data_IF_611017355127
#
_entry.id   IF_611017355127
#
_cell.length_a   1.000
_cell.length_b   1.000
_cell.length_c   1.000
_cell.angle_alpha   90.00
_cell.angle_beta   90.00
_cell.angle_gamma   90.00
#
_symmetry.space_group_name_H-M   'P 1'
#
loop_
_entity.id
_entity.type
_entity.pdbx_description
1 polymer ?
#
# COMPACT_ATOMS: atom_id res chain seq x y z
N UNK A 1 25.96 26.14 -3.51
CA UNK A 1 25.81 25.49 -2.16
C UNK A 1 24.42 24.56 -2.98
N UNK A 2 25.13 23.01 -2.71
CA UNK A 2 24.18 21.89 -3.18
C UNK A 2 22.73 21.39 -1.87
N UNK A 3 21.65 21.67 -2.73
CA UNK A 3 20.43 20.98 -1.90
C UNK A 3 20.18 19.21 -1.58
N UNK A 4 20.10 19.48 -0.57
CA UNK A 4 20.46 17.75 -0.54
C UNK A 4 18.50 17.17 -0.39
N UNK A 5 17.67 16.78 -1.72
CA UNK A 5 16.00 16.31 -1.32
C UNK A 5 16.14 14.42 -0.96
N UNK A 6 15.43 14.53 0.12
CA UNK A 6 15.21 13.33 0.63
C UNK A 6 14.26 12.75 0.45
N UNK A 7 14.07 11.94 0.21
CA UNK A 7 12.09 10.97 0.25
C UNK A 7 12.41 10.00 0.37
N UNK A 8 10.76 9.04 0.43
CA UNK A 8 10.22 7.56 1.01
C UNK A 8 10.05 7.42 0.11
N UNK A 9 10.51 6.60 -0.80
CA UNK A 9 9.30 5.71 -1.89
C UNK A 9 8.62 4.14 -1.59
N UNK A 10 6.98 4.77 -2.25
CA UNK A 10 6.01 3.94 -1.03
C UNK A 10 5.06 3.34 -2.90
N UNK A 11 4.61 2.48 -2.36
CA UNK A 11 3.52 1.98 -3.63
C UNK A 11 2.44 2.25 -2.68
N UNK A 12 0.96 2.40 -3.53
CA UNK A 12 -0.35 2.59 -2.81
C UNK A 12 -1.18 1.51 -2.59
N UNK A 13 -1.26 1.09 -1.97
CA UNK A 13 -2.58 -0.26 -1.74
C UNK A 13 -3.98 0.39 -1.18
N UNK A 14 -4.76 0.14 -2.07
CA UNK A 14 -6.11 0.54 -1.71
C UNK A 14 -6.47 -0.75 -1.10
N UNK A 15 -7.33 -0.83 -0.02
CA UNK A 15 -8.27 -1.15 0.91
C UNK A 15 -9.25 -1.21 1.40
N UNK A 16 -10.45 -2.18 1.90
CA UNK A 16 -11.89 -2.07 2.66
C UNK A 16 -11.20 -1.25 4.33
N UNK A 17 -10.29 -1.85 4.67
CA UNK A 17 -9.98 -2.17 5.87
C UNK A 17 -8.61 -2.00 6.15
N UNK A 18 -8.49 -0.77 6.75
CA UNK A 18 -6.15 -0.98 7.01
C UNK A 18 -6.18 -1.47 8.47
N UNK A 19 -6.45 -1.73 9.11
CA UNK A 19 -6.52 -2.96 10.49
C UNK A 19 -6.06 -4.42 10.07
N UNK A 20 -7.26 -4.89 9.38
CA UNK A 20 -7.02 -6.53 8.81
C UNK A 20 -5.97 -6.79 7.48
N UNK A 21 -5.99 -5.25 6.49
CA UNK A 21 -4.85 -5.66 5.39
C UNK A 21 -3.65 -5.58 6.17
N UNK A 22 -3.79 -4.72 7.33
CA UNK A 22 -2.12 -4.09 7.76
C UNK A 22 -1.98 -5.47 8.75
N UNK A 23 -2.65 -5.99 9.45
CA UNK A 23 -2.18 -7.20 10.01
C UNK A 23 -1.62 -8.14 9.31
N UNK A 24 -2.45 -8.82 7.98
CA UNK A 24 -2.07 -9.12 7.37
C UNK A 24 -0.47 -9.16 6.71
N UNK A 25 -0.48 -7.80 5.98
CA UNK A 25 1.25 -7.66 5.48
C UNK A 25 2.42 -7.81 6.47
N UNK A 26 2.44 -7.32 7.89
CA UNK A 26 2.95 -7.71 8.94
C UNK A 26 3.58 -9.04 8.80
N UNK A 27 2.63 -9.94 8.83
CA UNK A 27 2.97 -11.73 8.56
C UNK A 27 3.18 -12.17 7.20
N UNK A 28 2.71 -11.58 5.68
CA UNK A 28 2.94 -11.89 5.08
C UNK A 28 4.82 -11.13 4.58
N UNK A 29 4.63 -10.00 4.62
CA UNK A 29 5.67 -9.57 3.64
C UNK A 29 6.90 -8.57 4.95
N UNK A 30 6.41 -9.15 6.15
CA UNK A 30 7.47 -7.90 7.10
C UNK A 30 7.17 -6.31 7.45
N UNK A 31 5.90 -5.80 6.94
CA UNK A 31 5.66 -4.65 6.97
C UNK A 31 5.42 -4.03 7.97
N UNK A 32 6.19 -4.07 8.73
CA UNK A 32 5.83 -3.83 10.64
C UNK A 32 6.36 -2.75 11.02
N UNK A 33 6.84 -1.71 10.14
CA UNK A 33 7.56 -0.51 10.95
C UNK A 33 6.42 0.42 10.24
N UNK A 34 5.66 1.27 11.42
CA UNK A 34 5.45 2.07 11.11
C UNK A 34 5.62 3.60 11.35
N UNK A 35 5.73 4.50 9.80
CA UNK A 35 6.35 5.64 9.99
C UNK A 35 4.89 6.48 10.47
N UNK A 36 4.06 6.29 9.58
CA UNK A 36 2.91 7.40 10.23
C UNK A 36 1.46 6.28 10.19
N UNK A 37 0.49 6.57 11.23
CA UNK A 37 -0.91 6.32 10.51
C UNK A 37 -1.82 7.75 10.69
N UNK A 38 -2.70 8.17 10.13
CA UNK A 38 -3.48 9.16 10.12
C UNK A 38 -5.07 9.24 9.47
N UNK A 39 -5.60 9.92 10.07
CA UNK A 39 -7.56 9.58 9.92
C UNK A 39 -7.51 10.81 9.45
N UNK A 40 -7.36 11.44 7.98
CA UNK A 40 -8.29 12.78 7.82
C UNK A 40 -8.80 12.91 6.24
N UNK A 41 -9.01 14.58 6.16
CA UNK A 41 -8.96 14.72 4.81
C UNK A 41 -8.18 15.33 3.64
N UNK A 42 -8.51 14.42 2.45
CA UNK A 42 -7.64 14.70 1.50
C UNK A 42 -8.05 15.70 0.23
N UNK A 43 -7.90 16.90 0.99
CA UNK A 43 -8.05 18.36 0.29
C UNK A 43 -7.16 18.77 -0.84
N UNK A 44 -6.07 17.84 -1.27
CA UNK A 44 -5.14 17.83 -2.15
C UNK A 44 -5.32 17.22 -3.10
N UNK A 45 -5.99 15.99 -3.09
CA UNK A 45 -6.38 14.70 -3.84
C UNK A 45 -8.03 14.97 -5.09
N UNK A 46 -8.92 16.18 -5.11
CA UNK A 46 -9.91 17.00 -5.34
C UNK A 46 -9.56 16.27 -6.86
N UNK A 47 -8.33 16.83 -7.57
CA UNK A 47 -7.98 16.68 -8.66
C UNK A 47 -8.64 14.84 -9.60
N UNK A 48 -8.40 13.97 -8.62
CA UNK A 48 -8.54 12.90 -8.56
C UNK A 48 -9.40 12.27 -8.47
N UNK A 49 -10.68 13.37 -7.79
CA UNK A 49 -11.79 12.48 -6.64
C UNK A 49 -12.98 13.39 -7.34
N UNK A 50 -12.94 13.72 -8.57
CA UNK A 50 -14.06 14.43 -9.00
C UNK A 50 -14.32 15.89 -8.32
N UNK A 51 -13.11 16.38 -7.86
CA UNK A 51 -13.66 17.94 -7.53
C UNK A 51 -14.13 17.73 -6.36
N UNK A 52 -14.30 16.84 -5.31
CA UNK A 52 -14.99 16.30 -4.02
C UNK A 52 -13.55 15.70 -3.05
N UNK A 53 -13.74 16.61 -1.86
CA UNK A 53 -13.36 16.20 -0.54
C UNK A 53 -13.48 14.79 0.09
N UNK A 54 -12.46 13.76 0.06
CA UNK A 54 -12.58 12.59 0.80
C UNK A 54 -11.78 12.54 1.97
N UNK A 55 -12.34 11.72 3.18
CA UNK A 55 -11.97 11.06 4.29
C UNK A 55 -11.52 9.98 3.57
N UNK A 56 -10.26 9.65 4.46
CA UNK A 56 -9.98 8.41 4.45
C UNK A 56 -8.65 7.98 5.77
N UNK A 57 -8.53 6.96 6.18
CA UNK A 57 -6.98 6.35 6.83
C UNK A 57 -6.22 5.91 6.26
N UNK A 58 -5.15 6.30 6.33
CA UNK A 58 -3.92 5.92 5.58
C UNK A 58 -2.25 5.63 6.33
N UNK A 59 -1.93 4.77 6.48
CA UNK A 59 -0.57 3.92 7.01
C UNK A 59 0.33 3.89 5.88
N UNK A 60 1.28 4.20 6.60
CA UNK A 60 2.69 4.44 5.81
C UNK A 60 3.50 3.20 6.28
N UNK A 61 3.96 1.71 5.66
CA UNK A 61 4.38 0.72 6.64
C UNK A 61 5.88 0.59 5.45
N UNK A 62 7.11 0.41 6.62
CA UNK A 62 8.12 -0.07 6.18
C UNK A 62 8.77 -1.80 6.62
N UNK A 63 9.31 -2.15 5.87
CA UNK A 63 10.30 -3.28 6.06
C UNK A 63 11.81 -3.15 6.35
N UNK A 64 12.40 -3.38 7.60
CA UNK A 64 13.50 -2.56 8.14
C UNK A 64 14.83 -3.46 7.41
N UNK A 65 14.21 -4.94 5.89
CA UNK A 65 15.09 -4.85 4.82
C UNK A 65 15.49 -4.04 3.66
N UNK A 66 14.52 -2.96 4.19
CA UNK A 66 14.78 -1.81 3.13
C UNK A 66 13.40 -1.75 1.79
N UNK A 67 13.92 -1.35 0.96
CA UNK A 67 12.91 -1.06 -0.31
C UNK A 67 12.00 0.01 -0.03
N UNK A 68 10.85 0.00 -0.97
CA UNK A 68 9.67 0.70 -0.78
C UNK A 68 8.52 0.68 0.30
N UNK A 69 8.00 2.04 0.60
CA UNK A 69 6.91 1.29 1.87
C UNK A 69 5.26 0.85 1.40
N UNK A 70 4.67 0.40 2.34
CA UNK A 70 3.42 -0.01 1.67
C UNK A 70 2.47 1.67 2.27
N UNK A 71 2.23 2.29 1.24
CA UNK A 71 0.80 3.17 1.72
C UNK A 71 -0.34 2.49 1.75
N UNK A 72 -0.91 2.01 2.71
CA UNK A 72 -2.13 1.41 3.17
C UNK A 72 -3.34 2.27 2.70
N UNK A 73 -4.09 2.61 2.67
CA UNK A 73 -4.86 3.17 2.12
C UNK A 73 -6.57 3.10 1.85
N UNK A 74 -7.43 3.64 3.04
CA UNK A 74 -8.64 3.27 3.35
C UNK A 74 -9.36 4.55 3.11
N UNK A 75 -10.27 4.55 1.91
CA UNK A 75 -11.36 5.33 1.77
C UNK A 75 -12.85 5.12 2.78
N UNK A 76 -12.83 6.29 3.79
CA UNK A 76 -13.57 6.64 4.55
C UNK A 76 -15.13 6.65 4.16
N UNK A 77 -14.76 7.40 3.02
CA UNK A 77 -16.61 8.59 3.07
C UNK A 77 -16.94 7.61 1.96
N UNK A 78 -16.79 6.62 1.46
CA UNK A 78 -17.46 5.59 0.74
C UNK A 78 -16.93 4.37 0.97
N UNK A 79 -17.72 2.95 0.50
CA UNK A 79 -17.02 1.85 0.47
C UNK A 79 -15.72 1.69 -0.64
N UNK A 80 -14.59 1.26 -0.39
CA UNK A 80 -13.56 0.78 -1.39
C UNK A 80 -14.10 -0.39 -2.65
N UNK A 81 -14.47 0.07 -3.72
CA UNK A 81 -14.43 -0.94 -4.71
C UNK A 81 -13.26 -1.53 -5.53
N UNK A 82 -13.28 -2.57 -5.90
CA UNK A 82 -11.98 -2.98 -6.32
C UNK A 82 -12.20 -3.22 -8.19
N UNK A 83 -11.65 -2.98 -8.79
CA UNK A 83 -11.00 -3.20 -10.09
C UNK A 83 -12.68 -4.01 -11.29
N UNK A 84 -13.66 -3.32 -11.72
CA UNK A 84 -14.46 -3.96 -12.60
C UNK A 84 -14.54 -5.10 -12.53
N UNK A 85 -13.08 -5.52 -13.51
CA UNK A 85 -12.36 -6.25 -14.50
C UNK A 85 -11.40 -6.90 -13.93
N UNK A 86 -11.06 -8.24 -13.75
CA UNK A 86 -9.28 -8.92 -13.40
C UNK A 86 -8.01 -8.05 -13.98
N UNK A 87 -7.35 -7.40 -13.92
CA UNK A 87 -6.57 -6.65 -14.29
C UNK A 87 -5.48 -7.62 -14.92
N UNK A 88 -5.21 -7.29 -16.15
CA UNK A 88 -3.85 -7.98 -17.05
C UNK A 88 -2.76 -7.53 -17.61
N UNK A 89 -2.12 -8.16 -17.72
CA UNK A 89 -0.79 -7.55 -18.39
C UNK A 89 -0.99 -6.50 -19.69
N UNK A 90 -0.43 -5.25 -19.47
CA UNK A 90 -0.94 -4.52 -20.57
C UNK A 90 -2.03 -3.75 -20.35
N UNK A 91 -2.59 -3.64 -18.85
CA UNK A 91 -3.83 -2.64 -18.41
C UNK A 91 -2.90 -1.68 -18.28
N UNK A 92 -3.47 -0.40 -18.52
CA UNK A 92 -3.39 1.18 -17.92
C UNK A 92 -3.39 0.98 -15.87
N UNK A 93 -2.26 1.30 -16.12
CA UNK A 93 -2.28 1.53 -14.10
C UNK A 93 -1.00 0.72 -13.72
N UNK A 94 -0.98 0.67 -12.58
CA UNK A 94 0.10 -0.79 -11.90
C UNK A 94 -0.48 -1.89 -11.42
N UNK A 95 0.23 -2.75 -12.22
CA UNK A 95 -0.43 -4.26 -12.14
C UNK A 95 0.19 -5.04 -10.88
N UNK A 96 1.26 -4.66 -10.68
CA UNK A 96 1.99 -6.06 -9.64
C UNK A 96 2.98 -4.84 -9.39
N UNK A 97 3.26 -4.90 -7.51
CA UNK A 97 5.12 -4.57 -7.13
C UNK A 97 5.39 -5.60 -6.67
N UNK A 98 7.08 -5.74 -7.06
CA UNK A 98 8.24 -6.35 -6.91
C UNK A 98 8.28 -6.45 -5.79
N UNK A 99 8.89 -7.27 -4.88
CA UNK A 99 9.69 -7.44 -3.65
C UNK A 99 10.61 -8.30 -3.28
N UNK A 100 12.25 -7.85 -3.78
CA UNK A 100 13.11 -8.67 -3.28
C UNK A 100 13.11 -9.89 -2.49
N UNK A 101 13.05 -11.40 -2.68
CA UNK A 101 13.83 -11.91 -1.46
C UNK A 101 14.96 -12.30 -1.57
N UNK A 102 15.25 -12.71 -0.04
CA UNK A 102 16.68 -13.43 -0.04
C UNK A 102 16.78 -14.41 -0.47
N UNK A 103 15.50 -15.82 -0.25
CA UNK A 103 15.32 -16.85 -0.27
C UNK A 103 13.81 -16.61 -0.86
N UNK A 104 13.52 -16.92 -2.67
CA UNK A 104 11.97 -16.74 -3.22
C UNK A 104 10.93 -18.48 -2.46
N UNK A 105 12.11 -19.60 -2.99
CA UNK A 105 11.46 -20.41 -2.12
C UNK A 105 10.92 -20.91 -0.29
N UNK A 106 11.18 -20.29 0.42
CA UNK A 106 11.07 -19.95 1.69
C UNK A 106 9.93 -18.59 1.89
N UNK A 107 10.17 -17.57 0.82
CA UNK A 107 9.10 -17.10 0.96
C UNK A 107 7.64 -17.97 0.26
N UNK A 108 7.92 -17.87 -0.22
CA UNK A 108 6.75 -19.04 -1.48
C UNK A 108 5.97 -19.51 -0.11
N UNK A 109 6.76 -21.33 0.28
CA UNK A 109 5.75 -21.51 1.23
C UNK A 109 6.03 -20.72 3.13
N UNK A 110 5.67 -19.37 3.33
CA UNK A 110 5.39 -18.81 3.92
C UNK A 110 4.07 -18.28 3.50
N UNK A 111 4.54 -18.01 2.20
CA UNK A 111 2.78 -17.46 1.89
C UNK A 111 1.70 -18.39 1.52
N UNK A 112 1.96 -19.32 1.23
CA UNK A 112 1.38 -20.46 1.01
C UNK A 112 0.36 -20.95 2.09
N UNK A 113 1.37 -20.96 3.34
CA UNK A 113 1.00 -21.30 4.92
C UNK A 113 0.07 -20.62 5.12
N UNK A 114 0.06 -19.18 4.83
CA UNK A 114 -0.49 -18.10 5.17
C UNK A 114 -1.95 -18.05 4.43
N UNK A 115 -2.30 -19.21 3.35
CA UNK A 115 -3.22 -19.10 2.30
C UNK A 115 -3.66 -17.83 1.20
N UNK A 116 -2.13 -17.60 0.57
CA UNK A 116 -2.06 -16.29 -0.02
C UNK A 116 -1.82 -17.44 -1.56
#
# INVERSE_FOLDING_TARGET
>A
MAYTISGIQQLGVGVRDVETAWSWYRRAFGMDVSVFQDEAEAPLMTRYTAQTVQSRNAVLALNLSGGAGFEIWQLKSREPVGPNKDPMIGDTGIFAGTMKSADIQAAHRRLSDLGA
#
